data_IF_895670460491
#
_entry.id   IF_895670460491
#
_cell.length_a   1.000
_cell.length_b   1.000
_cell.length_c   1.000
_cell.angle_alpha   90.00
_cell.angle_beta   90.00
_cell.angle_gamma   90.00
#
_symmetry.space_group_name_H-M   'P 1'
#
loop_
_entity.id
_entity.type
_entity.pdbx_description
1 polymer ?
#
# COMPACT_ATOMS: atom_id res chain seq x y z
N UNK A 1 4.02 -28.35 18.79
CA UNK A 1 3.56 -27.17 18.53
C UNK A 1 3.10 -26.90 20.05
N UNK A 2 3.86 -25.63 20.72
CA UNK A 2 3.64 -25.40 21.89
C UNK A 2 2.43 -24.50 22.17
N UNK A 3 2.05 -24.34 23.38
CA UNK A 3 0.88 -23.56 23.77
C UNK A 3 0.93 -22.06 23.36
N UNK A 4 1.99 -21.63 23.49
CA UNK A 4 2.38 -20.08 23.08
C UNK A 4 2.38 -20.23 21.39
N UNK A 5 2.80 -20.99 20.62
CA UNK A 5 2.44 -20.96 19.14
C UNK A 5 1.20 -20.97 18.72
N UNK A 6 -0.14 -21.69 19.59
CA UNK A 6 -1.32 -21.27 19.05
C UNK A 6 -1.97 -19.99 19.77
N UNK A 7 -1.50 -19.34 20.85
CA UNK A 7 -2.04 -18.02 21.04
C UNK A 7 -1.33 -17.09 20.08
N UNK A 8 0.11 -16.50 19.97
CA UNK A 8 0.17 -15.69 18.82
C UNK A 8 -0.25 -16.09 17.79
N UNK A 9 -0.84 -17.43 16.94
CA UNK A 9 -1.77 -17.75 15.84
C UNK A 9 -2.55 -17.01 15.79
N UNK A 10 -3.60 -17.70 16.74
CA UNK A 10 -5.03 -16.71 17.17
C UNK A 10 -5.39 -15.34 17.32
N UNK A 11 -4.25 -14.29 18.31
CA UNK A 11 -3.83 -13.05 18.21
C UNK A 11 -3.66 -12.45 16.68
N UNK A 12 -2.58 -12.97 16.07
CA UNK A 12 -3.12 -12.65 14.91
C UNK A 12 -3.96 -12.71 13.86
N UNK A 13 -5.01 -13.99 14.03
CA UNK A 13 -6.14 -14.59 12.72
C UNK A 13 -6.66 -13.27 13.38
N UNK A 14 -7.57 -12.92 14.74
CA UNK A 14 -8.46 -12.15 15.04
C UNK A 14 -7.99 -10.89 14.96
N UNK A 15 -6.45 -9.94 15.22
CA UNK A 15 -6.14 -8.70 14.48
C UNK A 15 -6.51 -8.59 13.21
N UNK A 16 -6.44 -9.46 12.15
CA UNK A 16 -6.37 -9.55 10.67
C UNK A 16 -7.70 -9.37 10.22
N UNK A 17 -8.80 -10.52 11.08
CA UNK A 17 -10.04 -10.37 10.83
C UNK A 17 -10.76 -9.03 11.48
N UNK A 18 -9.79 -8.55 12.16
CA UNK A 18 -10.89 -7.72 13.03
C UNK A 18 -10.57 -6.28 12.09
N UNK A 19 -9.05 -6.05 11.43
CA UNK A 19 -8.64 -5.46 10.50
C UNK A 19 -9.57 -5.64 8.98
N UNK A 20 -9.65 -6.57 8.45
CA UNK A 20 -10.83 -6.91 7.56
C UNK A 20 -12.20 -6.30 7.46
N UNK A 21 -12.59 -6.49 8.56
CA UNK A 21 -14.39 -5.91 9.21
C UNK A 21 -14.04 -4.73 8.98
N UNK A 22 -13.36 -4.20 9.66
CA UNK A 22 -13.22 -2.72 9.67
C UNK A 22 -12.80 -1.46 8.37
N UNK A 23 -11.88 -2.22 7.49
CA UNK A 23 -11.58 -2.36 6.21
C UNK A 23 -12.64 -2.13 5.16
N UNK A 24 -13.35 -3.29 5.17
CA UNK A 24 -14.81 -3.83 4.58
C UNK A 24 -16.20 -2.83 5.07
N UNK A 25 -16.17 -2.33 6.09
CA UNK A 25 -17.01 -1.70 6.75
C UNK A 25 -16.48 -0.58 6.44
N UNK A 26 -15.48 0.33 6.25
CA UNK A 26 -15.48 1.47 5.83
C UNK A 26 -15.29 1.86 4.62
N UNK A 27 -15.22 0.62 3.43
CA UNK A 27 -15.67 0.86 2.14
C UNK A 27 -17.08 0.91 1.63
N UNK A 28 -17.62 -0.20 2.33
CA UNK A 28 -18.88 -0.28 2.04
C UNK A 28 -19.61 1.60 2.61
N UNK A 29 -19.48 1.85 3.44
CA UNK A 29 -19.82 3.22 4.30
C UNK A 29 -19.55 4.24 3.40
N UNK A 30 -18.21 4.55 2.79
CA UNK A 30 -17.99 5.22 2.22
C UNK A 30 -17.55 6.73 2.96
N UNK A 31 -17.90 8.11 2.04
CA UNK A 31 -17.43 8.95 3.17
C UNK A 31 -16.41 9.51 3.73
N UNK A 32 -16.72 9.78 4.90
CA UNK A 32 -15.89 10.09 6.20
C UNK A 32 -15.18 9.28 6.96
N UNK A 33 -15.74 7.80 6.69
CA UNK A 33 -15.44 6.67 7.45
C UNK A 33 -14.07 6.00 6.67
N UNK A 34 -14.36 5.82 5.18
CA UNK A 34 -13.53 5.56 4.58
C UNK A 34 -12.36 6.35 4.13
N UNK A 35 -12.57 7.80 4.49
CA UNK A 35 -11.54 8.90 4.28
C UNK A 35 -10.46 8.72 5.63
N UNK A 36 -11.34 8.63 6.94
CA UNK A 36 -10.69 8.71 7.97
C UNK A 36 -9.64 7.39 8.16
N UNK A 37 -9.93 6.86 7.57
CA UNK A 37 -9.25 4.96 7.46
C UNK A 37 -7.92 5.47 6.62
N UNK A 38 -8.39 6.23 5.36
CA UNK A 38 -6.94 6.30 4.64
C UNK A 38 -6.25 7.28 5.50
N UNK A 39 -6.67 8.36 5.76
CA UNK A 39 -5.53 9.36 6.50
C UNK A 39 -5.22 8.35 7.71
N UNK A 40 -5.84 7.72 8.76
CA UNK A 40 -4.85 6.91 9.82
C UNK A 40 -4.01 5.79 8.96
N UNK A 41 -3.89 5.10 8.29
CA UNK A 41 -3.15 3.82 7.37
C UNK A 41 -2.04 4.70 6.71
N UNK A 42 -2.31 6.20 6.00
CA UNK A 42 -1.30 7.11 5.60
C UNK A 42 -0.51 7.71 6.62
N UNK A 43 -0.58 7.89 7.61
CA UNK A 43 -0.31 8.25 9.13
C UNK A 43 0.87 7.51 9.16
N UNK A 44 0.33 6.11 9.63
CA UNK A 44 0.55 4.70 10.23
C UNK A 44 2.25 4.49 9.06
N UNK A 45 1.55 4.39 7.50
CA UNK A 45 3.25 4.38 6.89
C UNK A 45 3.69 5.02 6.34
N UNK A 46 3.72 6.76 6.91
CA UNK A 46 4.92 7.84 7.31
C UNK A 46 5.53 7.30 8.83
N UNK A 47 4.44 7.15 9.60
CA UNK A 47 5.09 7.19 10.61
C UNK A 47 5.95 5.82 10.73
N UNK A 48 6.16 4.35 10.10
CA UNK A 48 7.03 3.57 10.06
C UNK A 48 8.18 3.56 9.25
N UNK A 49 7.77 4.77 8.35
CA UNK A 49 8.80 5.16 7.10
C UNK A 49 10.03 5.98 7.89
N UNK A 50 9.37 6.74 8.95
CA UNK A 50 10.39 7.79 9.71
C UNK A 50 10.79 7.15 10.45
N UNK A 51 10.52 5.81 11.26
CA UNK A 51 11.25 5.04 12.50
C UNK A 51 12.23 4.06 11.35
N UNK A 52 11.95 4.24 10.29
CA UNK A 52 13.15 3.22 9.22
C UNK A 52 14.39 3.74 9.11
N UNK A 53 13.93 5.22 8.74
CA UNK A 53 15.07 5.78 7.77
C UNK A 53 15.75 6.45 9.51
N UNK A 54 14.78 6.73 10.50
CA UNK A 54 15.59 7.91 11.64
C UNK A 54 15.47 6.93 13.18
N UNK A 55 15.95 5.87 13.32
CA UNK A 55 15.75 4.88 14.44
C UNK A 55 16.04 5.89 15.81
N UNK A 56 16.73 6.36 15.53
CA UNK A 56 17.42 7.41 16.77
C UNK A 56 16.56 8.93 17.07
N UNK A 57 15.88 9.18 15.86
CA UNK A 57 14.72 10.08 16.21
C UNK A 57 14.33 10.37 17.65
N UNK A 58 14.38 11.87 18.05
CA UNK A 58 13.50 12.42 19.25
C UNK A 58 12.22 10.65 19.29
N UNK A 59 11.74 11.44 20.75
CA UNK A 59 10.63 10.70 20.70
C UNK A 59 9.60 11.77 20.39
N UNK A 60 8.24 11.76 19.47
CA UNK A 60 7.20 12.15 19.09
C UNK A 60 7.55 12.69 17.59
N UNK A 61 8.96 12.15 16.72
CA UNK A 61 9.38 12.85 15.93
C UNK A 61 8.65 12.06 14.54
N UNK A 62 8.50 10.71 14.60
CA UNK A 62 7.44 10.08 13.86
C UNK A 62 6.51 10.18 14.06
N UNK A 63 5.80 10.43 15.21
CA UNK A 63 4.04 10.21 15.43
C UNK A 63 4.07 11.78 14.45
N UNK A 64 4.83 12.83 14.80
CA UNK A 64 4.15 14.40 14.17
C UNK A 64 4.60 14.22 12.47
N UNK A 65 5.63 13.58 12.12
CA UNK A 65 5.28 13.31 10.91
C UNK A 65 4.38 11.95 10.45
N UNK A 66 3.55 11.35 10.75
CA UNK A 66 2.44 10.35 10.82
C UNK A 66 1.14 11.58 10.14
N UNK A 67 1.20 11.96 11.41
CA UNK A 67 -0.10 13.10 11.61
C UNK A 67 -0.05 14.00 10.93
N UNK A 68 1.03 15.14 10.44
CA UNK A 68 1.31 15.48 9.41
C UNK A 68 0.81 15.51 8.40
N UNK A 69 1.42 13.66 8.05
CA UNK A 69 0.82 13.35 6.58
C UNK A 69 -0.90 12.85 6.70
N UNK A 70 -1.18 12.69 7.48
CA UNK A 70 -2.88 12.44 7.58
C UNK A 70 -3.58 14.06 7.33
N UNK A 71 -2.90 14.73 8.17
CA UNK A 71 -3.45 16.26 7.53
C UNK A 71 -3.52 16.42 6.47
N UNK A 72 -2.14 16.63 6.14
CA UNK A 72 -1.67 16.96 4.54
C UNK A 72 -2.79 16.21 3.34
N UNK A 73 -3.30 14.86 3.48
CA UNK A 73 -4.15 14.15 2.75
C UNK A 73 -5.54 14.84 3.15
N UNK A 74 -5.80 14.84 4.52
CA UNK A 74 -7.01 15.66 4.46
C UNK A 74 -7.11 16.89 3.91
N UNK A 75 -6.67 17.87 3.94
CA UNK A 75 -6.52 19.12 3.19
C UNK A 75 -6.59 19.16 1.51
N UNK A 76 -5.76 17.82 1.02
CA UNK A 76 -5.39 17.32 -0.12
C UNK A 76 -7.56 17.02 -0.81
N UNK A 77 -7.55 16.16 0.33
CA UNK A 77 -9.21 15.80 -0.20
C UNK A 77 -10.46 16.75 -0.09
N UNK A 78 -10.26 17.74 0.72
CA UNK A 78 -10.72 19.09 0.81
C UNK A 78 -11.11 20.08 -0.26
N UNK A 79 -11.33 19.11 -1.65
CA UNK A 79 -11.90 19.77 -2.75
C UNK A 79 -10.56 20.54 -3.32
N UNK A 80 -9.31 20.80 -3.08
CA UNK A 80 -8.23 20.91 -3.92
C UNK A 80 -8.28 20.46 -4.86
N UNK A 81 -8.30 21.36 -6.14
CA UNK A 81 -8.29 20.84 -7.66
C UNK A 81 -7.35 20.97 -8.88
N UNK A 82 -6.44 20.35 -9.74
CA UNK A 82 -5.40 21.04 -10.62
C UNK A 82 -4.33 21.53 -10.05
N UNK A 83 -3.63 22.42 -10.92
CA UNK A 83 -2.30 22.84 -9.90
C UNK A 83 -2.37 23.14 -8.57
N UNK A 84 -3.30 23.89 -8.08
CA UNK A 84 -3.31 23.80 -6.50
C UNK A 84 -2.66 22.44 -5.75
N UNK A 85 -3.52 21.66 -5.99
CA UNK A 85 -3.38 20.12 -5.38
C UNK A 85 -2.05 19.38 -5.50
N UNK A 86 -1.39 19.81 -7.45
CA UNK A 86 -0.21 19.16 -7.12
C UNK A 86 0.74 20.04 -6.55
N UNK A 87 0.62 21.01 -6.25
CA UNK A 87 1.75 22.14 -5.66
C UNK A 87 1.32 21.59 -4.36
N UNK A 88 0.40 21.54 -3.70
CA UNK A 88 0.49 21.34 -1.78
C UNK A 88 0.71 20.03 -2.03
N UNK A 89 0.66 18.96 -2.68
CA UNK A 89 0.74 17.70 -2.46
C UNK A 89 2.70 17.54 -2.82
N UNK A 90 3.31 18.75 -3.37
CA UNK A 90 4.91 18.29 -4.29
C UNK A 90 5.20 19.11 -2.82
N UNK A 91 4.44 20.74 -2.02
CA UNK A 91 5.18 21.11 -1.16
C UNK A 91 5.05 20.27 0.23
N UNK A 92 4.30 19.31 0.34
CA UNK A 92 4.13 18.66 1.53
C UNK A 92 5.57 17.29 1.53
N UNK A 93 5.84 17.06 0.13
CA UNK A 93 7.01 15.98 0.19
C UNK A 93 7.63 16.83 0.39
N UNK A 94 8.46 17.51 0.01
CA UNK A 94 9.74 18.55 0.16
C UNK A 94 10.24 18.84 1.83
N UNK A 95 8.49 19.11 2.27
CA UNK A 95 8.29 19.81 3.51
C UNK A 95 9.10 18.61 4.94
N UNK A 96 7.85 17.55 4.30
CA UNK A 96 8.34 15.71 5.22
C UNK A 96 9.77 15.46 5.05
N UNK A 97 10.19 15.56 3.71
CA UNK A 97 11.30 14.95 3.65
C UNK A 97 12.70 15.24 3.60
N UNK A 98 12.62 17.14 3.93
CA UNK A 98 13.68 17.58 4.20
C UNK A 98 13.41 17.02 6.32
N UNK A 99 13.06 16.38 7.32
CA UNK A 99 13.01 15.74 8.03
C UNK A 99 14.17 14.95 8.03
N UNK A 100 14.84 14.62 7.05
CA UNK A 100 15.41 12.99 6.34
C UNK A 100 16.73 13.87 6.23
N UNK A 101 18.44 14.55 6.88
CA UNK A 101 19.16 15.04 5.66
C UNK A 101 20.21 14.06 5.56
N UNK A 102 19.80 12.70 5.42
CA UNK A 102 20.43 11.70 5.37
C UNK A 102 20.26 10.99 3.88
N UNK A 103 18.58 10.84 3.85
CA UNK A 103 17.71 10.37 3.26
C UNK A 103 16.54 10.89 2.30
N UNK A 104 16.37 12.19 2.15
CA UNK A 104 15.50 13.03 1.88
C UNK A 104 15.01 12.18 0.40
N UNK A 105 16.06 12.03 -0.26
CA UNK A 105 15.29 11.88 -1.92
C UNK A 105 14.50 10.56 -1.30
N UNK A 106 15.05 9.48 -0.73
CA UNK A 106 14.48 8.39 -0.88
C UNK A 106 12.74 8.94 -0.03
N UNK A 107 13.13 9.29 1.17
CA UNK A 107 12.12 9.71 1.73
C UNK A 107 11.13 10.63 0.80
N UNK A 108 11.78 11.69 0.25
CA UNK A 108 10.51 12.06 -0.88
C UNK A 108 9.82 11.31 -2.15
N UNK A 109 10.75 10.03 -2.60
CA UNK A 109 9.94 9.51 -3.24
C UNK A 109 9.00 8.59 -2.68
N UNK A 110 9.00 7.96 -1.39
CA UNK A 110 8.24 7.35 -1.39
C UNK A 110 7.27 7.94 -0.32
N UNK A 111 7.13 8.61 0.50
CA UNK A 111 5.99 10.19 0.93
C UNK A 111 5.57 10.37 -0.57
N UNK A 112 6.25 10.66 -1.64
CA UNK A 112 5.17 10.96 -2.62
C UNK A 112 3.98 10.07 -3.14
N UNK A 113 5.05 8.64 -2.89
CA UNK A 113 3.88 7.69 -3.36
C UNK A 113 3.15 7.38 -2.69
N UNK A 114 3.28 7.24 -0.98
CA UNK A 114 2.26 7.35 0.30
C UNK A 114 0.80 7.69 0.21
N UNK A 115 1.37 9.59 0.17
CA UNK A 115 0.59 10.59 0.25
C UNK A 115 -0.47 10.38 -1.35
N UNK A 116 0.26 10.11 -2.50
CA UNK A 116 -0.81 9.89 -3.87
C UNK A 116 -1.52 8.42 -3.91
N UNK A 117 -1.16 7.98 -3.51
CA UNK A 117 -2.00 6.06 -3.18
C UNK A 117 -2.90 6.38 -2.19
N UNK A 118 -3.08 7.24 -1.04
CA UNK A 118 -3.55 8.21 0.06
C UNK A 118 -4.77 8.16 -0.66
N UNK A 119 -4.66 9.76 -1.68
CA UNK A 119 -5.05 10.15 -2.60
C UNK A 119 -6.28 9.56 -3.35
N UNK A 120 -5.00 8.83 -4.33
CA UNK A 120 -6.21 7.83 -5.25
C UNK A 120 -7.21 6.94 -4.54
N UNK A 121 -6.88 6.83 -3.44
CA UNK A 121 -8.08 5.63 -2.81
C UNK A 121 -9.15 6.69 -2.02
N UNK A 122 -8.79 7.38 -2.00
CA UNK A 122 -10.30 8.96 -1.74
C UNK A 122 -10.86 9.33 -2.87
N UNK A 123 -10.14 9.12 -3.92
CA UNK A 123 -10.66 9.69 -5.36
C UNK A 123 -11.16 8.74 -5.80
N UNK A 124 -10.72 7.69 -6.13
CA UNK A 124 -11.32 6.10 -6.53
C UNK A 124 -12.05 5.64 -5.54
N UNK A 125 -12.67 6.04 -4.59
CA UNK A 125 -13.69 5.41 -3.68
C UNK A 125 -15.13 6.41 -4.36
N UNK A 126 -14.85 8.01 -3.69
CA UNK A 126 -15.76 8.64 -4.23
C UNK A 126 -16.39 9.14 -5.48
N UNK A 127 -15.18 8.92 -6.93
CA UNK A 127 -15.59 9.20 -8.04
C UNK A 127 -16.21 8.07 -8.68
N UNK A 128 -15.91 6.96 -8.51
CA UNK A 128 -16.08 5.47 -8.92
C UNK A 128 -17.08 4.61 -8.24
N UNK A 129 -17.05 5.03 -7.06
CA UNK A 129 -17.45 4.07 -5.73
C UNK A 129 -16.78 2.35 -5.37
N UNK A 130 -17.81 1.95 -4.74
CA UNK A 130 -17.07 1.19 -3.58
C UNK A 130 -16.78 -0.29 -4.23
N UNK A 131 -17.29 -0.54 -6.02
CA UNK A 131 -17.05 -1.51 -6.38
C UNK A 131 -15.80 -1.46 -7.13
N UNK A 132 -15.16 -0.26 -7.39
CA UNK A 132 -13.42 -0.21 -7.78
C UNK A 132 -12.89 0.07 -6.69
N UNK A 133 -13.07 -0.26 -5.12
CA UNK A 133 -12.22 0.03 -3.96
C UNK A 133 -11.89 -1.37 -4.29
N UNK A 134 -12.87 -1.95 -4.40
CA UNK A 134 -13.31 -3.37 -4.06
C UNK A 134 -12.79 -4.67 -4.85
N UNK A 135 -12.61 -4.00 -6.62
CA UNK A 135 -11.62 -4.94 -7.30
C UNK A 135 -10.60 -4.88 -7.11
N UNK A 136 -9.39 -3.24 -6.89
CA UNK A 136 -8.34 -3.19 -6.41
C UNK A 136 -8.03 -3.94 -5.33
N UNK A 137 -8.93 -3.92 -4.18
CA UNK A 137 -8.54 -4.69 -3.19
C UNK A 137 -7.76 -6.53 -3.09
N UNK A 138 -9.54 -6.22 -4.11
CA UNK A 138 -9.10 -8.04 -4.22
C UNK A 138 -7.77 -8.56 -5.61
N UNK A 139 -7.68 -7.46 -6.34
CA UNK A 139 -6.89 -7.86 -7.14
C UNK A 139 -5.52 -7.75 -6.57
N UNK A 140 -5.35 -6.56 -5.40
CA UNK A 140 -3.80 -6.77 -4.74
C UNK A 140 -3.92 -8.03 -3.85
N UNK A 141 -4.99 -8.52 -2.97
CA UNK A 141 -4.96 -9.78 -2.26
C UNK A 141 -4.62 -10.70 -2.90
N UNK A 142 -5.30 -10.92 -3.95
CA UNK A 142 -5.55 -12.11 -5.14
C UNK A 142 -3.59 -12.75 -5.73
N UNK A 143 -3.29 -11.60 -6.24
CA UNK A 143 -2.18 -11.32 -7.02
C UNK A 143 -0.82 -12.12 -5.77
N UNK A 144 -0.77 -11.46 -4.55
CA UNK A 144 -0.31 -11.73 -3.63
C UNK A 144 -0.30 -12.86 -3.39
N UNK A 145 -1.56 -13.79 -2.92
CA UNK A 145 -2.18 -14.70 -2.37
C UNK A 145 -1.34 -16.19 -3.53
N UNK A 146 -1.91 -15.55 -4.54
CA UNK A 146 -1.70 -16.16 -5.98
C UNK A 146 0.10 -16.40 -6.14
N UNK A 147 0.36 -15.45 -6.25
CA UNK A 147 2.62 -15.45 -5.94
C UNK A 147 2.87 -15.82 -4.72
N UNK A 148 2.59 -15.95 -3.65
CA UNK A 148 2.94 -16.70 -2.65
C UNK A 148 3.08 -18.09 -2.98
N UNK A 149 1.59 -19.19 -3.28
CA UNK A 149 1.61 -20.35 -3.37
C UNK A 149 2.31 -20.98 -4.55
N UNK A 150 2.26 -19.81 -5.82
CA UNK A 150 2.69 -20.72 -7.26
C UNK A 150 4.39 -20.37 -6.67
N UNK A 151 4.72 -19.51 -6.43
CA UNK A 151 6.19 -19.34 -5.72
C UNK A 151 6.73 -20.37 -5.03
N UNK A 152 5.74 -20.68 -3.93
CA UNK A 152 6.06 -21.91 -3.02
C UNK A 152 6.03 -23.27 -3.93
N UNK A 153 5.40 -23.78 -4.79
CA UNK A 153 5.00 -25.17 -5.17
C UNK A 153 5.96 -25.22 -6.68
N UNK A 154 5.95 -23.92 -7.51
CA UNK A 154 6.45 -24.64 -8.47
C UNK A 154 8.03 -23.94 -8.37
N UNK A 155 8.26 -23.00 -7.35
CA UNK A 155 9.94 -22.71 -7.48
C UNK A 155 10.23 -21.77 -8.47
N UNK A 156 11.40 -21.88 -8.70
CA UNK A 156 12.40 -21.89 -10.18
C UNK A 156 13.07 -20.47 -9.32
N UNK A 157 12.85 -19.60 -10.82
CA UNK A 157 14.19 -18.49 -10.66
C UNK A 157 13.89 -17.32 -9.52
N UNK A 158 14.83 -16.88 -9.10
CA UNK A 158 14.24 -15.86 -8.37
C UNK A 158 14.34 -14.20 -9.04
N UNK A 159 13.32 -12.94 -8.22
CA UNK A 159 12.98 -12.37 -9.12
C UNK A 159 14.11 -11.41 -8.68
N UNK A 160 14.31 -10.86 -7.71
CA UNK A 160 15.35 -10.03 -7.43
C UNK A 160 16.05 -10.86 -6.65
N UNK A 161 17.25 -11.42 -6.05
CA UNK A 161 17.81 -12.18 -5.23
C UNK A 161 18.06 -11.48 -4.30
N UNK A 162 18.68 -10.15 -4.56
CA UNK A 162 19.86 -9.14 -3.60
C UNK A 162 18.53 -8.33 -2.95
N UNK A 163 17.48 -7.95 -3.39
CA UNK A 163 16.64 -7.19 -2.52
C UNK A 163 15.62 -8.18 -1.86
N UNK A 164 14.85 -9.12 -2.53
CA UNK A 164 13.73 -10.30 -2.18
C UNK A 164 14.42 -11.32 -2.47
N UNK A 165 14.78 -12.47 -1.50
CA UNK A 165 15.15 -13.32 -2.21
C UNK A 165 13.90 -14.56 -1.90
N UNK A 166 12.99 -14.13 -1.69
CA UNK A 166 11.62 -15.21 -1.37
C UNK A 166 10.81 -15.03 -2.89
N UNK A 167 10.85 -13.81 -3.68
CA UNK A 167 10.16 -13.63 -4.71
C UNK A 167 10.70 -14.52 -5.70
N UNK A 168 9.68 -15.18 -6.53
CA UNK A 168 9.88 -15.76 -7.62
C UNK A 168 9.31 -15.53 -8.97
N UNK A 169 9.52 -15.97 -10.28
CA UNK A 169 9.30 -15.34 -11.42
C UNK A 169 7.49 -16.23 -11.36
N UNK A 170 7.87 -17.63 -11.19
CA UNK A 170 6.59 -18.48 -11.20
C UNK A 170 6.23 -17.48 -10.33
N UNK A 171 5.82 -16.86 -9.48
CA UNK A 171 4.87 -16.53 -8.16
C UNK A 171 4.18 -14.99 -9.16
N UNK A 172 5.53 -14.31 -9.47
CA UNK A 172 5.38 -13.27 -10.57
C UNK A 172 4.14 -13.26 -11.75
N UNK A 173 4.17 -14.32 -12.21
CA UNK A 173 3.39 -14.77 -13.08
C UNK A 173 2.09 -14.82 -12.74
N UNK A 174 2.18 -15.89 -11.95
CA UNK A 174 1.11 -16.39 -11.17
C UNK A 174 0.33 -14.97 -10.48
N UNK A 175 0.64 -14.33 -10.11
CA UNK A 175 0.18 -13.10 -9.71
C UNK A 175 -0.80 -12.38 -10.77
N UNK A 176 0.20 -12.00 -12.11
CA UNK A 176 -0.39 -11.38 -13.27
C UNK A 176 -1.97 -12.44 -13.79
N UNK A 177 -1.67 -13.65 -13.88
CA UNK A 177 -2.35 -14.64 -14.36
C UNK A 177 -3.72 -13.90 -13.31
N UNK A 178 -3.74 -14.42 -11.98
CA UNK A 178 -4.87 -13.93 -11.09
C UNK A 178 -5.49 -12.51 -11.25
N UNK A 179 -4.44 -11.60 -11.49
CA UNK A 179 -5.26 -10.24 -11.88
C UNK A 179 -6.01 -10.31 -12.97
N UNK A 180 -5.37 -11.03 -14.10
CA UNK A 180 -6.30 -10.95 -15.70
C UNK A 180 -8.09 -11.42 -15.36
N UNK A 181 -7.47 -12.45 -14.23
CA UNK A 181 -9.23 -13.45 -13.71
C UNK A 181 -10.21 -12.32 -13.39
N UNK A 182 -9.32 -11.35 -12.19
CA UNK A 182 -10.31 -10.73 -11.44
C UNK A 182 -10.82 -9.52 -12.40
N UNK A 183 -9.55 -8.90 -12.90
CA UNK A 183 -10.25 -8.06 -14.35
C UNK A 183 -11.55 -8.39 -15.32
N UNK A 184 -10.95 -9.67 -15.37
CA UNK A 184 -12.31 -10.17 -16.37
C UNK A 184 -13.69 -10.25 -15.41
N UNK A 185 -14.00 -11.00 -14.24
CA UNK A 185 -15.11 -10.69 -13.37
C UNK A 185 -15.42 -9.68 -12.82
N UNK A 186 -14.67 -8.07 -12.89
CA UNK A 186 -15.26 -7.17 -12.79
C UNK A 186 -15.59 -6.37 -13.93
N UNK A 187 -15.21 -6.67 -15.19
CA UNK A 187 -15.53 -6.02 -16.23
C UNK A 187 -17.17 -5.26 -16.27
N UNK A 188 -17.80 -6.51 -15.67
CA UNK A 188 -19.32 -6.37 -16.44
C UNK A 188 -19.95 -5.50 -15.02
N UNK A 189 -19.38 -5.55 -13.95
CA UNK A 189 -19.53 -4.79 -12.54
C UNK A 189 -19.30 -3.24 -12.63
N UNK A 190 -18.39 -3.12 -13.42
CA UNK A 190 -17.52 -2.42 -13.70
C UNK A 190 -18.00 -1.20 -14.69
N UNK A 191 -18.59 -2.08 -15.60
CA UNK A 191 -18.98 -1.38 -16.66
C UNK A 191 -17.62 -1.14 -17.70
N UNK A 192 -16.89 -1.42 -17.50
CA UNK A 192 -15.14 -1.60 -18.12
C UNK A 192 -15.35 -2.91 -19.56
N UNK A 193 -14.28 -2.10 -20.43
CA UNK A 193 -14.04 -2.90 -21.25
C UNK A 193 -12.90 -3.34 -21.12
N UNK A 194 -12.71 -4.58 -22.43
CA UNK A 194 -11.03 -4.98 -22.42
C UNK A 194 -10.11 -4.86 -21.39
N UNK A 195 -9.73 -3.16 -21.67
CA UNK A 195 -8.84 -2.53 -21.07
C UNK A 195 -8.74 -2.61 -19.15
N UNK A 196 -9.57 -3.19 -19.04
CA UNK A 196 -9.63 -3.42 -17.24
C UNK A 196 -8.40 -4.51 -17.05
N UNK A 197 -8.72 -5.49 -18.23
CA UNK A 197 -7.72 -6.43 -18.23
C UNK A 197 -5.88 -6.32 -18.12
N UNK A 198 -5.94 -5.21 -18.65
CA UNK A 198 -4.74 -4.78 -19.05
C UNK A 198 -4.44 -3.76 -17.79
N UNK A 199 -4.96 -2.95 -17.14
CA UNK A 199 -5.23 -2.44 -16.13
C UNK A 199 -4.87 -3.16 -14.51
N UNK A 200 -5.45 -4.26 -14.86
CA UNK A 200 -5.66 -5.09 -13.68
C UNK A 200 -4.52 -5.96 -13.62
N UNK A 201 -3.32 -6.03 -14.56
CA UNK A 201 -2.19 -6.61 -14.84
C UNK A 201 -1.43 -5.75 -14.29
N UNK A 202 -1.29 -3.85 -15.04
CA UNK A 202 -0.42 -3.03 -14.48
C UNK A 202 -0.35 -2.85 -13.32
N UNK A 203 -2.04 -2.62 -11.89
CA UNK A 203 -1.98 -2.62 -10.97
C UNK A 203 -1.11 -3.68 -10.00
N UNK A 204 -1.17 -5.01 -9.74
CA UNK A 204 -0.39 -6.06 -10.14
C UNK A 204 1.12 -5.93 -10.54
N UNK A 205 1.67 -5.62 -11.03
CA UNK A 205 3.37 -5.16 -11.37
C UNK A 205 3.54 -4.07 -10.61
N UNK A 206 2.36 -3.28 -10.46
CA UNK A 206 2.68 -1.45 -9.56
C UNK A 206 3.01 -1.98 -7.97
N UNK A 207 2.12 -3.36 -7.55
CA UNK A 207 2.12 -3.80 -6.22
C UNK A 207 3.24 -4.83 -5.99
N UNK A 208 4.01 -5.49 -7.00
CA UNK A 208 4.74 -6.47 -6.64
C UNK A 208 6.24 -5.25 -6.76
N UNK A 209 6.03 -4.32 -8.06
CA UNK A 209 7.10 -2.78 -7.60
C UNK A 209 7.68 -1.95 -6.50
N UNK A 210 5.93 -2.26 -6.03
CA UNK A 210 5.66 -1.25 -4.27
C UNK A 210 7.03 -2.24 -3.36
N UNK A 211 6.56 -3.89 -2.98
CA UNK A 211 7.23 -4.45 -2.28
C UNK A 211 8.82 -4.62 -2.60
N UNK A 212 8.68 -4.41 -3.86
CA UNK A 212 10.13 -4.61 -4.10
C UNK A 212 11.27 -3.16 -3.22
N UNK A 213 10.35 -2.52 -3.59
CA UNK A 213 11.07 -0.90 -3.47
C UNK A 213 10.95 -0.85 -1.68
N UNK A 214 10.02 -1.26 -1.17
CA UNK A 214 9.89 -1.24 0.82
C UNK A 214 10.94 -2.50 0.94
N UNK A 215 11.04 -3.41 0.27
CA UNK A 215 12.53 -3.96 0.54
C UNK A 215 13.81 -3.59 0.65
N UNK A 216 13.34 -2.84 -0.60
CA UNK A 216 15.03 -2.28 -0.16
C UNK A 216 15.04 -1.00 0.03
N UNK A 217 14.19 -0.24 0.68
CA UNK A 217 14.36 0.86 1.86
C UNK A 217 14.71 -0.32 2.99
N UNK A 218 13.97 -1.40 3.33
CA UNK A 218 14.32 -1.94 4.67
C UNK A 218 16.13 -2.55 4.59
N UNK A 219 16.29 -2.48 3.22
CA UNK A 219 17.79 -3.11 3.65
C UNK A 219 18.72 -1.96 3.24
N UNK A 220 18.16 -0.62 2.92
CA UNK A 220 19.16 0.67 2.84
C UNK A 220 19.30 1.08 4.34
N UNK A 221 18.23 1.11 5.14
CA UNK A 221 17.93 1.32 6.38
C UNK A 221 18.28 0.32 7.57
N UNK A 222 19.06 -0.78 7.08
CA UNK A 222 19.78 -2.30 7.93
C UNK A 222 18.81 -2.62 8.69
N UNK A 223 17.24 -2.69 8.91
CA UNK A 223 16.53 -3.49 9.09
C UNK A 223 15.74 -4.93 8.47
N UNK A 224 15.10 -5.55 8.97
CA UNK A 224 14.32 -6.57 8.12
C UNK A 224 13.56 -6.84 8.34
N UNK A 225 13.16 -6.68 9.46
CA UNK A 225 11.55 -6.30 9.79
C UNK A 225 11.01 -5.34 10.50
N UNK A 226 10.22 -4.19 10.22
CA UNK A 226 10.29 -3.06 11.06
C UNK A 226 8.30 -3.32 11.42
#
# INVERSE_FOLDING_TARGET
MSAASFSDLRARALSGLAMAVIGIAAVWAGGLAFELLVYALTGAMVWELTRMLDPDAPSGKAEAAGLSAAVALWVFSAKLSGAVLLGVLALSVVLLAWRFPKDHGIAAAYLGLILFAGLGLILLRNVHGWDWVLWLVLLVIGSDVAGYFAGRIFGGPKLWPRVSPKKTWSGTVAGWGVAVAIGWAFMGVLGAGAGLLVLSVLVAMAGQAGDIAESAIKRHAGVKDS
#
